data_IF_601253549928
#
_entry.id   IF_601253549928
#
_cell.length_a   1.000
_cell.length_b   1.000
_cell.length_c   1.000
_cell.angle_alpha   90.00
_cell.angle_beta   90.00
_cell.angle_gamma   90.00
#
_symmetry.space_group_name_H-M   'P 1'
#
loop_
_entity.id
_entity.type
_entity.pdbx_description
1 polymer ?
#
# COMPACT_ATOMS: atom_id res chain seq x y z
N UNK A 1 1.74 -13.81 3.34
CA UNK A 1 1.87 -12.15 3.06
C UNK A 1 1.02 -11.31 2.15
N UNK A 2 0.28 -10.89 2.44
CA UNK A 2 -0.57 -10.23 1.71
C UNK A 2 0.50 -8.15 1.12
N UNK A 3 0.89 -7.91 0.13
CA UNK A 3 1.42 -6.85 -0.12
C UNK A 3 0.59 -6.17 -1.02
N UNK A 4 -0.34 -4.85 -0.51
CA UNK A 4 -1.19 -3.83 -1.50
C UNK A 4 -0.69 -2.68 -1.40
N UNK A 5 -0.93 -2.06 -2.60
CA UNK A 5 -0.83 -0.82 -2.91
C UNK A 5 -2.06 0.34 -1.62
N UNK A 6 -2.82 0.05 -1.76
CA UNK A 6 -4.02 1.31 -0.97
C UNK A 6 -4.90 2.29 -1.79
N UNK A 7 -4.68 3.04 -1.02
CA UNK A 7 -5.27 4.58 -1.85
C UNK A 7 -6.31 4.29 -2.89
N UNK A 8 -7.54 2.94 -2.45
CA UNK A 8 -8.49 2.94 -3.40
C UNK A 8 -8.16 1.83 -4.88
N UNK A 9 -7.16 1.79 -4.86
CA UNK A 9 -6.50 0.89 -6.04
C UNK A 9 -7.09 0.00 -5.61
N UNK A 10 -7.04 -0.85 -5.09
CA UNK A 10 -7.94 -2.33 -4.72
C UNK A 10 -8.94 -2.81 -4.17
N UNK A 11 -10.23 -1.46 -4.00
CA UNK A 11 -11.03 -1.55 -3.40
C UNK A 11 -11.94 -2.43 -3.78
N UNK A 12 -12.22 -3.06 -5.19
CA UNK A 12 -12.20 -4.50 -5.27
C UNK A 12 -12.10 -5.41 -4.71
N UNK A 13 -11.00 -5.76 -3.91
CA UNK A 13 -9.90 -6.23 -3.62
C UNK A 13 -10.59 -6.30 -1.57
N UNK A 14 -10.42 -5.17 -1.13
CA UNK A 14 -10.22 -5.05 0.35
C UNK A 14 -11.39 -5.89 1.29
N UNK A 15 -12.70 -6.32 0.72
CA UNK A 15 -13.54 -7.48 1.09
C UNK A 15 -13.09 -8.41 1.29
N UNK A 16 -12.24 -8.98 0.26
CA UNK A 16 -11.33 -9.82 -0.04
C UNK A 16 -10.43 -10.19 0.85
N UNK A 17 -9.39 -9.18 1.21
CA UNK A 17 -8.66 -9.01 2.79
C UNK A 17 -9.17 -9.37 4.42
N UNK A 18 -10.54 -8.52 4.20
CA UNK A 18 -11.03 -8.71 5.37
C UNK A 18 -11.48 -10.09 5.35
N UNK A 19 -12.07 -10.97 4.62
CA UNK A 19 -12.02 -12.56 4.97
C UNK A 19 -10.95 -13.63 5.55
N UNK A 20 -9.72 -13.02 4.86
CA UNK A 20 -8.49 -13.90 5.36
C UNK A 20 -7.89 -14.15 6.25
N UNK A 21 -8.56 -13.70 7.35
CA UNK A 21 -8.26 -14.14 8.75
C UNK A 21 -7.33 -13.31 9.49
N UNK A 22 -6.73 -14.24 9.86
CA UNK A 22 -5.12 -14.06 10.20
C UNK A 22 -3.84 -14.07 9.02
N UNK A 23 -4.10 -13.93 7.94
CA UNK A 23 -2.91 -13.52 7.14
C UNK A 23 -2.07 -12.22 7.35
N UNK A 24 -1.29 -12.27 7.36
CA UNK A 24 -0.42 -10.70 7.65
C UNK A 24 -0.39 -10.11 6.23
N UNK A 25 -1.17 -8.89 6.37
CA UNK A 25 -0.82 -7.79 5.24
C UNK A 25 -0.22 -6.44 5.59
N UNK A 26 0.07 -6.01 4.42
CA UNK A 26 0.90 -4.57 4.59
C UNK A 26 0.10 -3.37 3.68
N UNK A 27 0.20 -2.29 3.76
CA UNK A 27 -0.18 -1.01 2.55
C UNK A 27 1.38 -0.37 2.42
N UNK A 28 1.31 -0.72 1.07
CA UNK A 28 2.57 0.04 1.04
C UNK A 28 2.68 1.39 0.90
N UNK A 29 1.39 1.85 0.45
CA UNK A 29 1.47 3.43 0.44
C UNK A 29 1.37 4.01 2.04
N UNK A 30 1.17 3.80 3.03
CA UNK A 30 1.56 3.79 4.26
C UNK A 30 2.72 5.35 4.42
N UNK A 31 2.07 5.72 4.83
CA UNK A 31 3.60 7.23 5.65
C UNK A 31 3.18 8.02 3.85
N UNK A 32 2.33 8.16 2.92
CA UNK A 32 2.89 8.59 1.46
C UNK A 32 1.20 9.95 1.70
N UNK A 33 1.80 11.48 1.34
CA UNK A 33 0.59 12.22 1.19
C UNK A 33 -0.02 12.05 -0.09
N UNK A 34 -0.64 11.76 -0.19
CA UNK A 34 -1.57 11.77 -1.97
C UNK A 34 -1.75 12.42 -2.60
N UNK A 35 -1.22 13.29 -3.93
CA UNK A 35 -1.63 14.14 -4.97
C UNK A 35 -3.27 13.67 -4.86
N UNK A 36 -4.29 14.77 -4.30
CA UNK A 36 -5.56 14.52 -5.22
C UNK A 36 -6.00 14.55 -6.44
N UNK A 37 -6.82 13.61 -7.16
CA UNK A 37 -7.29 13.20 -8.56
C UNK A 37 -8.06 14.90 -8.69
N UNK A 38 -7.64 15.31 -9.73
CA UNK A 38 -8.46 16.42 -10.34
C UNK A 38 -9.30 16.35 -11.47
N UNK A 39 -10.62 16.54 -11.23
CA UNK A 39 -11.75 16.50 -12.73
C UNK A 39 -12.43 15.07 -12.01
N UNK A 40 -13.52 14.29 -13.29
CA UNK A 40 -14.14 13.64 -13.64
C UNK A 40 -15.04 12.50 -11.62
N UNK A 41 -15.10 11.42 -11.94
CA UNK A 41 -16.05 10.69 -11.33
C UNK A 41 -14.87 10.39 -9.48
N UNK A 42 -14.21 10.61 -9.69
CA UNK A 42 -12.62 10.93 -8.38
C UNK A 42 -12.31 11.67 -7.99
N UNK A 43 -12.99 12.79 -8.82
CA UNK A 43 -12.22 14.54 -7.85
C UNK A 43 -12.59 14.24 -6.88
N UNK A 44 -11.18 15.14 -6.15
CA UNK A 44 -11.13 14.97 -4.40
C UNK A 44 -10.12 13.50 -3.85
N UNK A 45 -10.75 12.40 -4.48
CA UNK A 45 -10.14 11.24 -4.14
C UNK A 45 -8.24 10.81 -4.50
N UNK A 46 -7.31 10.71 -3.34
CA UNK A 46 -6.30 10.46 -3.61
C UNK A 46 -5.83 9.64 -4.59
N UNK A 47 -4.15 9.65 -5.59
CA UNK A 47 -4.24 9.22 -6.34
C UNK A 47 -3.39 8.25 -6.26
N UNK A 48 -3.63 7.19 -6.77
CA UNK A 48 -3.63 5.98 -6.47
C UNK A 48 -2.46 5.85 -6.75
N UNK A 49 -1.61 6.04 -7.84
CA UNK A 49 -0.25 5.83 -8.17
C UNK A 49 0.61 6.94 -8.01
N UNK A 50 0.85 6.79 -6.59
CA UNK A 50 1.80 7.12 -5.40
C UNK A 50 3.32 7.06 -6.21
N UNK A 51 3.39 5.31 -6.45
CA UNK A 51 4.70 4.77 -6.84
C UNK A 51 5.49 5.50 -7.80
N UNK A 52 5.14 6.67 -8.59
CA UNK A 52 5.37 7.31 -9.80
C UNK A 52 6.02 8.58 -8.90
N UNK A 53 6.35 8.58 -8.18
CA UNK A 53 7.08 9.28 -7.29
C UNK A 53 8.20 8.88 -6.46
N UNK A 54 9.86 9.04 -6.85
CA UNK A 54 10.96 8.83 -6.32
C UNK A 54 11.31 8.49 -4.70
N UNK A 55 10.64 9.87 -4.45
CA UNK A 55 10.41 9.89 -2.46
C UNK A 55 9.24 8.65 -1.99
N UNK A 56 7.99 8.76 -2.76
CA UNK A 56 7.18 7.92 -2.79
C UNK A 56 7.55 6.12 -2.50
N UNK A 57 8.16 5.95 -3.75
CA UNK A 57 8.91 4.89 -4.18
C UNK A 57 10.38 4.33 -3.01
N UNK A 58 10.52 5.03 -2.58
CA UNK A 58 11.80 4.65 -1.68
C UNK A 58 10.50 4.31 -0.16
N UNK A 59 9.75 4.83 0.20
CA UNK A 59 8.43 4.21 1.05
C UNK A 59 7.67 3.46 1.12
N UNK A 60 7.36 3.09 -0.61
CA UNK A 60 7.36 1.79 -0.68
C UNK A 60 7.92 0.70 -0.46
N UNK A 61 9.29 0.78 -0.81
CA UNK A 61 10.51 -0.24 -0.57
C UNK A 61 10.39 -0.62 0.95
N UNK A 62 10.76 0.97 1.94
CA UNK A 62 10.81 0.71 3.04
C UNK A 62 9.89 -0.27 3.73
N UNK A 63 8.34 0.05 3.31
CA UNK A 63 7.39 -0.78 3.57
C UNK A 63 7.29 -2.32 3.26
N UNK A 64 7.90 -2.74 2.53
CA UNK A 64 7.89 -3.80 1.57
C UNK A 64 8.56 -4.88 2.60
N UNK A 65 10.25 -3.81 2.97
CA UNK A 65 11.26 -4.58 4.07
C UNK A 65 10.78 -4.61 5.27
N UNK A 66 9.67 -3.94 5.62
CA UNK A 66 9.85 -3.91 7.11
C UNK A 66 8.20 -5.31 7.30
N UNK A 67 7.44 -5.02 6.13
CA UNK A 67 6.85 -6.37 6.25
C UNK A 67 7.07 -7.86 6.22
N UNK A 68 8.13 -7.60 5.52
CA UNK A 68 8.71 -8.66 5.41
C UNK A 68 9.79 -9.11 6.76
N UNK A 69 10.49 -8.03 7.51
CA UNK A 69 11.08 -8.38 8.56
C UNK A 69 9.98 -8.75 9.44
N UNK A 70 9.34 -8.50 9.72
CA UNK A 70 8.06 -8.45 10.37
C UNK A 70 7.54 -10.71 10.64
N UNK A 71 7.58 -10.54 9.26
CA UNK A 71 7.01 -12.22 8.93
C UNK A 71 7.91 -12.85 9.13
N UNK A 72 9.51 -12.60 8.68
CA UNK A 72 10.58 -13.67 8.58
C UNK A 72 11.75 -13.09 9.27
N UNK A 73 11.75 -12.74 10.20
CA UNK A 73 12.96 -12.12 11.41
C UNK A 73 13.96 -12.54 11.10
N UNK A 74 14.09 -13.94 10.97
CA UNK A 74 15.32 -14.53 10.83
C UNK A 74 16.56 -14.26 9.99
N UNK A 75 15.39 -13.55 8.67
CA UNK A 75 16.41 -13.24 7.70
C UNK A 75 16.03 -11.70 7.24
N UNK A 76 15.84 -11.02 8.43
CA UNK A 76 15.61 -9.51 8.11
C UNK A 76 16.63 -8.83 8.03
N UNK A 77 17.92 -9.58 8.17
CA UNK A 77 19.48 -8.62 7.92
C UNK A 77 19.73 -8.10 6.45
#
# INVERSE_FOLDING_TARGET
LVLWNGLNLERWFEQFLTNLGDVPSATLSDGIAPISITGGEYDGKPNAHAWMGLENARIYVDNIARALSTVDPANAA
#
